data_IF_585286463533
#
_entry.id   IF_585286463533
#
_cell.length_a   1.000
_cell.length_b   1.000
_cell.length_c   1.000
_cell.angle_alpha   90.00
_cell.angle_beta   90.00
_cell.angle_gamma   90.00
#
_symmetry.space_group_name_H-M   'P 1'
#
loop_
_entity.id
_entity.type
_entity.pdbx_description
1 polymer ?
#
# COMPACT_ATOMS: atom_id res chain seq x y z
N UNK A 1 19.16 -10.83 -6.54
CA UNK A 1 18.44 -11.80 -4.89
C UNK A 1 17.81 -10.78 -4.30
N UNK A 2 16.67 -10.58 -4.60
CA UNK A 2 15.89 -10.16 -3.30
C UNK A 2 14.60 -11.17 -3.31
N UNK A 3 15.03 -12.22 -2.18
CA UNK A 3 14.24 -13.40 -1.67
C UNK A 3 13.32 -13.58 -0.88
N UNK A 4 14.42 -12.16 0.28
CA UNK A 4 14.33 -12.19 1.57
C UNK A 4 13.10 -12.07 2.33
N UNK A 5 12.17 -10.87 1.51
CA UNK A 5 10.63 -10.65 1.79
C UNK A 5 9.72 -11.55 1.50
N UNK A 6 9.47 -12.48 0.88
CA UNK A 6 8.51 -13.38 0.11
C UNK A 6 9.46 -14.56 0.99
N UNK A 7 10.48 -14.76 0.72
CA UNK A 7 10.83 -15.80 1.95
C UNK A 7 10.25 -16.17 3.59
N UNK A 8 11.18 -14.77 3.59
CA UNK A 8 9.95 -14.76 5.45
C UNK A 8 8.75 -14.88 5.33
N UNK A 9 8.19 -13.97 4.37
CA UNK A 9 6.64 -14.32 4.37
C UNK A 9 6.51 -16.11 4.66
N UNK A 10 6.63 -16.59 3.66
CA UNK A 10 6.22 -18.11 3.13
C UNK A 10 6.90 -19.19 4.09
N UNK A 11 8.03 -18.81 5.08
CA UNK A 11 8.56 -19.04 6.23
C UNK A 11 7.68 -19.09 7.75
N UNK A 12 6.60 -17.77 7.31
CA UNK A 12 6.19 -17.58 8.74
C UNK A 12 4.81 -18.51 8.85
N UNK A 13 4.47 -18.45 9.75
CA UNK A 13 3.20 -20.00 10.14
C UNK A 13 2.12 -19.75 9.86
N UNK A 14 1.28 -20.12 9.73
CA UNK A 14 -0.04 -19.62 8.96
C UNK A 14 -0.80 -18.62 9.94
N UNK A 15 -0.86 -18.57 11.32
CA UNK A 15 -1.68 -17.99 11.83
C UNK A 15 -0.65 -16.32 11.55
N UNK A 16 0.37 -16.41 11.49
CA UNK A 16 1.18 -14.84 11.59
C UNK A 16 0.82 -14.42 9.99
N UNK A 17 0.86 -15.60 8.92
CA UNK A 17 0.40 -15.16 7.37
C UNK A 17 -0.93 -14.64 7.15
N UNK A 18 -1.81 -15.28 8.12
CA UNK A 18 -2.90 -14.96 8.19
C UNK A 18 -3.51 -13.44 8.63
N UNK A 19 -2.74 -13.49 9.94
CA UNK A 19 -2.56 -11.69 10.55
C UNK A 19 -2.30 -10.79 10.23
N UNK A 20 -1.09 -11.10 9.46
CA UNK A 20 -0.22 -10.22 8.39
C UNK A 20 -1.35 -9.86 7.52
N UNK A 21 -2.25 -10.49 6.56
CA UNK A 21 -2.31 -10.43 5.29
C UNK A 21 -3.74 -9.70 5.64
N UNK A 22 -4.45 -10.12 6.93
CA UNK A 22 -5.84 -9.36 7.85
C UNK A 22 -5.38 -7.64 8.13
N UNK A 23 -4.37 -7.69 8.74
CA UNK A 23 -4.21 -5.85 9.01
C UNK A 23 -3.67 -5.28 7.92
N UNK A 24 -3.09 -5.75 6.59
CA UNK A 24 -2.90 -5.14 5.28
C UNK A 24 -4.54 -5.07 4.46
N UNK A 25 -5.45 -5.73 4.76
CA UNK A 25 -7.13 -6.07 4.19
C UNK A 25 -7.68 -4.84 4.53
N UNK A 26 -7.65 -4.85 6.00
CA UNK A 26 -8.54 -3.75 6.59
C UNK A 26 -7.84 -2.42 6.32
N UNK A 27 -6.92 -2.12 5.60
CA UNK A 27 -6.56 -0.68 5.82
C UNK A 27 -6.93 0.40 5.13
N UNK A 28 -6.98 1.82 5.21
CA UNK A 28 -7.57 2.91 4.67
C UNK A 28 -6.64 3.48 4.25
N UNK A 29 -6.42 4.73 3.12
CA UNK A 29 -5.92 5.50 2.57
C UNK A 29 -6.58 6.47 1.73
N UNK A 30 -6.02 7.92 3.14
CA UNK A 30 -7.14 8.66 2.66
C UNK A 30 -6.17 10.12 1.88
N UNK A 31 -6.15 10.54 0.53
CA UNK A 31 -5.57 11.97 0.20
C UNK A 31 -6.35 13.04 0.54
N UNK A 32 -5.42 14.04 1.08
CA UNK A 32 -6.14 15.34 1.00
C UNK A 32 -5.28 17.00 0.10
N UNK A 33 -6.33 17.65 0.34
CA UNK A 33 -6.09 18.58 -1.13
C UNK A 33 -4.88 19.17 -0.81
N UNK A 34 -3.58 19.27 0.59
CA UNK A 34 -3.05 19.72 0.86
C UNK A 34 -1.62 18.89 0.36
N UNK A 35 -1.88 17.72 -0.84
CA UNK A 35 -0.18 16.94 -1.03
C UNK A 35 -0.44 15.84 0.03
N UNK A 36 -0.90 16.10 1.21
CA UNK A 36 -0.62 14.84 2.60
C UNK A 36 -1.71 13.73 2.25
N UNK A 37 -0.72 12.61 2.44
CA UNK A 37 -1.86 11.34 2.87
C UNK A 37 -1.58 10.65 4.42
N UNK A 38 -2.46 10.01 4.74
CA UNK A 38 -2.93 8.97 5.41
C UNK A 38 -3.61 7.78 5.75
N UNK A 39 -2.10 6.81 5.97
CA UNK A 39 -2.87 5.47 5.77
C UNK A 39 -2.92 4.93 6.98
N UNK A 40 -4.12 3.99 7.55
CA UNK A 40 -4.11 3.59 8.75
C UNK A 40 -4.00 1.83 8.56
N UNK A 41 -3.67 0.86 9.03
CA UNK A 41 -3.26 -0.21 9.22
C UNK A 41 -4.84 -0.76 10.25
N UNK A 42 -5.31 -2.15 9.63
CA UNK A 42 -6.24 -2.69 10.92
C UNK A 42 -5.94 -2.44 11.88
N UNK A 43 -4.55 -2.45 12.29
CA UNK A 43 -3.79 -2.71 13.97
C UNK A 43 -3.97 -1.24 14.41
N UNK A 44 -4.11 -0.10 14.23
CA UNK A 44 -4.06 0.79 14.13
C UNK A 44 -3.13 2.03 14.40
N UNK A 45 -2.40 0.99 13.22
CA UNK A 45 -0.58 1.64 12.89
C UNK A 45 -1.14 2.39 11.61
N UNK A 46 -0.71 4.01 11.74
CA UNK A 46 -0.39 5.09 11.23
C UNK A 46 0.50 5.33 10.09
N UNK A 47 0.51 5.54 8.34
CA UNK A 47 1.43 6.33 8.04
C UNK A 47 0.86 7.25 7.45
N UNK A 48 2.03 8.59 7.90
CA UNK A 48 1.43 9.76 7.04
C UNK A 48 2.72 10.29 6.43
N UNK A 49 2.13 10.80 5.21
CA UNK A 49 3.87 11.37 3.95
C UNK A 49 2.93 12.28 3.03
N UNK A 50 3.41 12.22 2.19
CA UNK A 50 3.08 13.42 1.19
C UNK A 50 2.65 12.58 -0.52
N UNK A 51 1.76 12.56 -0.98
CA UNK A 51 1.46 12.02 -2.75
C UNK A 51 2.27 13.11 -2.96
N UNK A 52 1.96 12.59 -4.33
CA UNK A 52 2.57 12.94 -6.05
C UNK A 52 1.71 12.61 -6.64
N UNK A 53 1.16 12.60 -8.08
CA UNK A 53 1.10 12.10 -9.31
C UNK A 53 2.44 12.59 -10.39
N UNK A 54 3.05 11.69 -10.69
CA UNK A 54 4.83 11.49 -11.48
C UNK A 54 4.34 10.81 -12.59
N UNK A 55 4.43 11.27 -13.57
CA UNK A 55 4.36 10.31 -14.90
C UNK A 55 3.34 9.45 -15.06
N UNK A 56 1.85 9.73 -14.58
CA UNK A 56 1.08 8.62 -14.11
C UNK A 56 1.04 7.10 -13.16
N UNK A 57 1.88 7.49 -12.45
CA UNK A 57 2.48 7.07 -11.46
C UNK A 57 1.89 7.92 -10.09
N UNK A 58 1.07 6.92 -9.22
CA UNK A 58 0.73 7.86 -7.90
C UNK A 58 2.09 7.11 -6.62
N UNK A 59 2.87 8.21 -6.34
CA UNK A 59 3.92 8.33 -5.38
C UNK A 59 4.21 8.60 -4.12
N UNK A 60 3.75 7.81 -2.92
CA UNK A 60 3.46 7.62 -1.48
C UNK A 60 5.25 8.02 -1.33
N UNK A 61 5.56 9.13 -0.58
CA UNK A 61 6.85 9.61 0.67
C UNK A 61 6.17 9.68 2.16
N UNK A 62 6.49 8.44 2.14
CA UNK A 62 5.98 8.43 3.96
C UNK A 62 7.20 9.19 4.49
N UNK A 63 6.31 9.67 5.85
CA UNK A 63 7.66 10.86 6.99
C UNK A 63 9.25 9.87 7.45
N UNK A 64 9.16 8.15 7.08
CA UNK A 64 9.55 7.27 7.87
C UNK A 64 9.32 6.12 6.84
N UNK A 65 10.33 5.26 6.08
CA UNK A 65 10.57 4.27 5.38
C UNK A 65 10.79 5.15 4.14
N UNK A 66 10.52 3.89 3.00
CA UNK A 66 10.74 4.04 1.85
C UNK A 66 9.90 4.28 0.88
N UNK A 67 10.05 5.27 -0.25
CA UNK A 67 9.20 5.73 -1.28
C UNK A 67 8.38 4.50 -2.20
N UNK A 68 7.14 4.49 -2.03
CA UNK A 68 5.86 3.57 -2.95
C UNK A 68 5.99 4.28 -3.92
N UNK A 69 5.87 3.15 -4.83
CA UNK A 69 5.49 4.29 -6.70
C UNK A 69 4.50 3.12 -7.03
N UNK A 70 3.34 3.42 -7.49
CA UNK A 70 2.28 2.72 -7.72
C UNK A 70 2.13 3.37 -9.15
N UNK A 71 1.86 2.09 -9.80
CA UNK A 71 1.07 2.37 -11.58
C UNK A 71 -0.38 2.61 -11.03
N UNK A 72 -1.19 3.50 -11.41
CA UNK A 72 -2.82 3.40 -11.20
C UNK A 72 -3.44 2.14 -12.60
N UNK A 73 -3.90 1.40 -12.29
CA UNK A 73 -4.35 0.39 -12.87
C UNK A 73 -5.73 0.83 -12.97
N UNK A 74 -6.44 1.60 -12.08
CA UNK A 74 -7.79 1.68 -12.36
C UNK A 74 -7.90 2.80 -11.53
N UNK A 75 -8.82 4.07 -11.73
CA UNK A 75 -9.39 4.47 -10.99
C UNK A 75 -10.65 5.09 -11.32
N UNK A 76 -11.71 4.87 -10.34
CA UNK A 76 -13.24 5.36 -10.57
C UNK A 76 -13.59 5.97 -9.28
N UNK A 77 -15.25 6.01 -9.20
CA UNK A 77 -15.85 7.09 -8.22
C UNK A 77 -15.71 5.79 -7.11
N UNK A 78 -16.01 4.66 -7.44
CA UNK A 78 -16.08 3.86 -6.53
C UNK A 78 -15.10 2.47 -5.95
N UNK A 79 -14.07 2.15 -7.30
CA UNK A 79 -12.96 2.01 -6.67
C UNK A 79 -11.04 2.64 -7.58
N UNK A 80 -10.44 2.42 -6.82
CA UNK A 80 -8.80 2.66 -6.98
C UNK A 80 -7.98 1.08 -7.02
N UNK A 81 -7.51 0.70 -7.97
CA UNK A 81 -6.40 -0.46 -7.69
C UNK A 81 -5.27 0.11 -8.53
N UNK A 82 -4.12 0.24 -7.83
CA UNK A 82 -2.84 0.43 -7.57
C UNK A 82 -2.06 -0.97 -7.90
N UNK A 83 -1.02 -0.92 -8.60
CA UNK A 83 0.22 -2.16 -8.43
C UNK A 83 1.40 -1.24 -8.05
N UNK A 84 2.16 -1.91 -7.40
CA UNK A 84 3.16 -1.21 -6.92
C UNK A 84 4.61 -1.51 -8.12
N UNK A 85 5.32 -0.58 -8.25
CA UNK A 85 5.88 -0.63 -9.23
C UNK A 85 7.09 -1.16 -8.44
N UNK A 86 7.89 -2.20 -8.71
CA UNK A 86 9.28 -3.23 -8.42
C UNK A 86 9.97 -2.26 -8.67
N UNK A 87 11.10 -1.22 -7.90
CA UNK A 87 12.48 -1.21 -8.47
C UNK A 87 12.84 -1.54 -8.01
N UNK A 88 13.66 -3.00 -8.33
CA UNK A 88 14.95 -3.61 -7.93
C UNK A 88 14.26 -4.79 -7.45
N UNK A 89 15.44 -5.64 -7.05
CA UNK A 89 14.60 -6.93 -6.77
C UNK A 89 13.94 -7.35 -5.70
N UNK A 90 13.04 -6.26 -5.11
CA UNK A 90 12.46 -6.37 -3.89
C UNK A 90 11.15 -7.12 -3.94
N UNK A 91 10.71 -8.54 -4.00
CA UNK A 91 9.29 -8.77 -4.27
C UNK A 91 8.31 -8.52 -3.18
N UNK A 92 7.63 -7.84 -3.49
CA UNK A 92 6.90 -7.22 -2.36
C UNK A 92 5.57 -8.24 -2.55
N UNK A 93 5.05 -8.81 -0.70
CA UNK A 93 4.15 -9.80 -1.00
C UNK A 93 2.62 -9.28 -1.39
N UNK A 94 2.71 -7.81 -1.49
CA UNK A 94 1.37 -7.60 -1.78
C UNK A 94 1.52 -6.34 -2.62
N UNK A 95 1.59 -6.86 -4.08
CA UNK A 95 2.07 -6.09 -5.28
C UNK A 95 0.75 -5.24 -5.74
N UNK A 96 -0.39 -5.80 -5.31
CA UNK A 96 -1.59 -5.16 -6.32
C UNK A 96 -2.57 -4.72 -4.73
N UNK A 97 -2.67 -3.18 -4.73
CA UNK A 97 -3.63 -2.58 -3.78
C UNK A 97 -5.35 -2.24 -4.13
N UNK A 98 -6.26 -2.95 -3.55
CA UNK A 98 -7.67 -2.55 -4.45
C UNK A 98 -7.77 -1.97 -2.91
N UNK A 99 -8.82 -0.68 -3.68
CA UNK A 99 -9.19 -0.12 -2.64
C UNK A 99 -11.10 0.41 -3.29
N UNK A 100 -11.73 0.25 -1.71
CA UNK A 100 -13.28 0.77 -2.21
C UNK A 100 -13.34 1.95 -1.86
N UNK A 101 -14.00 3.25 -2.38
CA UNK A 101 -14.18 4.37 -1.88
C UNK A 101 -14.85 4.05 -1.12
N UNK A 102 -14.48 4.79 0.56
CA UNK A 102 -15.47 5.39 1.88
C UNK A 102 -16.12 5.71 1.24
N UNK A 103 -17.98 5.36 1.56
CA UNK A 103 -18.91 6.41 1.93
C UNK A 103 -19.13 6.61 3.00
N UNK A 104 -19.14 8.03 3.16
CA UNK A 104 -19.29 9.03 4.31
C UNK A 104 -20.67 8.65 3.69
N UNK A 105 -21.58 8.42 5.10
CA UNK A 105 -22.66 8.79 5.50
C UNK A 105 -23.06 10.01 5.77
#
# INVERSE_FOLDING_TARGET
MSTNSKRNFDAMNPENKTRFKTIYRGRKLTFKTNGTFLQELSNGKNTLGIWSLENNNLVLKPEKGSVWIFKIYKLSDTRLILKLENKGSNITIMPKWIFTKFKHN
#
